data_IF_667796010799
#
_entry.id   IF_667796010799
#
_cell.length_a   1.000
_cell.length_b   1.000
_cell.length_c   1.000
_cell.angle_alpha   90.00
_cell.angle_beta   90.00
_cell.angle_gamma   90.00
#
_symmetry.space_group_name_H-M   'P 1'
#
loop_
_entity.id
_entity.type
_entity.pdbx_description
1 polymer ?
#
# COMPACT_ATOMS: atom_id res chain seq x y z
N UNK A 1 9.58 -3.87 -4.72
CA UNK A 1 8.07 -3.86 -4.89
C UNK A 1 8.40 -2.61 -5.24
N UNK A 2 7.56 -2.45 -6.85
CA UNK A 2 7.20 -0.83 -7.36
C UNK A 2 6.02 -0.62 -7.62
N UNK A 3 5.33 0.43 -7.44
CA UNK A 3 4.25 0.81 -7.06
C UNK A 3 4.00 1.84 -8.60
N UNK A 4 3.04 1.20 -9.82
CA UNK A 4 2.97 2.06 -11.16
C UNK A 4 1.15 2.48 -10.62
N UNK A 5 1.29 4.03 -10.85
CA UNK A 5 -0.25 4.31 -10.96
C UNK A 5 -0.23 5.70 -11.48
N UNK A 6 -1.33 6.07 -11.86
CA UNK A 6 -1.95 6.82 -12.77
C UNK A 6 -2.50 7.98 -12.21
N UNK A 7 -2.84 9.50 -12.16
CA UNK A 7 -3.42 10.53 -11.23
C UNK A 7 -4.15 10.11 -9.85
N UNK A 8 -5.37 9.15 -10.25
CA UNK A 8 -6.49 8.57 -9.58
C UNK A 8 -5.89 7.95 -8.57
N UNK A 9 -5.11 6.45 -8.87
CA UNK A 9 -4.32 5.79 -8.39
C UNK A 9 -3.58 6.47 -6.89
N UNK A 10 -2.36 7.50 -7.78
CA UNK A 10 -1.96 8.18 -6.65
C UNK A 10 -2.61 9.18 -5.51
N UNK A 11 -4.00 9.73 -5.78
CA UNK A 11 -5.00 10.05 -5.10
C UNK A 11 -5.27 9.02 -4.19
N UNK A 12 -6.02 8.08 -4.38
CA UNK A 12 -6.58 6.72 -3.77
C UNK A 12 -5.26 5.82 -2.64
N UNK A 13 -3.88 5.96 -2.98
CA UNK A 13 -2.75 6.14 -2.45
C UNK A 13 -2.77 6.81 -1.01
N UNK A 14 -2.73 8.52 -1.97
CA UNK A 14 -2.86 9.34 -0.75
C UNK A 14 -3.11 9.04 0.45
N UNK A 15 -4.54 8.73 -0.03
CA UNK A 15 -6.18 8.65 1.45
C UNK A 15 -5.72 7.80 1.67
N UNK A 16 -5.02 6.17 1.58
CA UNK A 16 -4.73 5.39 2.87
C UNK A 16 -3.60 5.66 3.63
N UNK A 17 -2.76 6.62 3.00
CA UNK A 17 -1.54 6.83 3.91
C UNK A 17 -2.30 8.15 4.61
N UNK A 18 -3.27 8.99 4.38
CA UNK A 18 -3.27 9.58 4.99
C UNK A 18 -4.45 9.47 6.43
N UNK A 19 -5.05 8.45 5.69
CA UNK A 19 -5.52 7.28 7.46
C UNK A 19 -4.52 6.81 8.21
N UNK A 20 -3.39 6.33 7.78
CA UNK A 20 -2.80 5.66 8.12
C UNK A 20 -1.82 7.26 9.19
N UNK A 21 -1.63 8.07 8.90
CA UNK A 21 -1.13 9.24 9.45
C UNK A 21 -2.00 9.76 10.27
N UNK A 22 -2.75 9.96 10.57
CA UNK A 22 -4.17 10.24 11.43
C UNK A 22 -4.47 9.13 12.38
N UNK A 23 -3.88 7.52 12.16
CA UNK A 23 -4.05 6.74 13.59
C UNK A 23 -2.48 6.53 13.87
N UNK A 24 -1.33 7.12 13.36
CA UNK A 24 0.05 7.71 14.25
C UNK A 24 -0.79 8.97 15.09
N UNK A 25 -1.34 9.77 14.48
CA UNK A 25 -1.59 10.87 15.55
C UNK A 25 -2.14 10.89 16.62
N UNK A 26 -2.48 9.71 16.86
CA UNK A 26 -3.06 9.20 17.99
C UNK A 26 -2.05 7.76 18.68
N UNK A 27 -1.20 7.83 18.22
CA UNK A 27 0.12 6.91 18.85
C UNK A 27 -0.41 5.67 18.81
N UNK A 28 -0.93 5.35 17.62
CA UNK A 28 -1.77 3.90 17.38
C UNK A 28 -1.23 3.33 15.71
N UNK A 29 -0.19 2.11 16.09
CA UNK A 29 0.22 1.54 15.10
C UNK A 29 -0.81 0.37 14.43
N UNK A 30 -0.78 0.71 13.24
CA UNK A 30 -1.58 -0.28 12.55
C UNK A 30 -1.15 -0.28 10.63
N UNK A 31 -1.95 -0.99 9.78
CA UNK A 31 -2.27 -0.95 8.52
C UNK A 31 -2.89 -1.18 7.91
N UNK A 32 -3.03 -0.93 6.45
CA UNK A 32 -3.68 -0.57 5.31
C UNK A 32 -3.46 -1.78 3.81
N UNK A 33 -4.82 -1.95 3.55
CA UNK A 33 -4.47 -2.69 2.35
C UNK A 33 -4.72 -2.58 1.42
N UNK A 34 -4.12 -2.48 -0.04
CA UNK A 34 -4.62 -2.58 -1.13
C UNK A 34 -4.93 -3.85 -1.83
N UNK A 35 -5.91 -3.65 -2.24
CA UNK A 35 -5.86 -5.39 -3.11
C UNK A 35 -6.62 -5.32 -4.37
N UNK A 36 -6.20 -6.32 -5.59
CA UNK A 36 -7.05 -6.38 -6.70
C UNK A 36 -8.65 -7.09 -6.27
N UNK A 37 -9.21 -6.85 -7.61
CA UNK A 37 -10.77 -7.36 -7.98
C UNK A 37 -11.15 -8.63 -6.89
N UNK A 38 -10.14 -9.64 -7.34
CA UNK A 38 -9.94 -11.06 -6.88
C UNK A 38 -10.23 -11.54 -5.39
N UNK A 39 -9.36 -10.22 -5.19
CA UNK A 39 -9.10 -10.61 -3.61
C UNK A 39 -10.09 -9.37 -2.83
N UNK A 40 -11.26 -9.60 -3.40
CA UNK A 40 -12.42 -8.82 -2.57
C UNK A 40 -12.10 -6.78 -2.52
N UNK A 41 -11.28 -6.65 -3.82
CA UNK A 41 -11.31 -5.38 -3.74
C UNK A 41 -10.64 -3.89 -3.29
N UNK A 42 -9.66 -2.87 -3.08
CA UNK A 42 -10.59 -2.04 -3.83
C UNK A 42 -9.94 -0.65 -4.53
N UNK A 43 -8.39 -0.87 -5.12
CA UNK A 43 -7.67 0.15 -5.48
C UNK A 43 -6.57 -0.35 -6.16
N UNK A 44 -6.54 -1.61 -6.61
CA UNK A 44 -5.43 -2.33 -7.40
C UNK A 44 -5.58 -2.87 -8.72
N UNK A 45 -4.78 -2.54 -9.31
CA UNK A 45 -5.30 -3.67 -11.31
C UNK A 45 -4.75 -4.61 -11.18
N UNK A 46 -5.20 -5.54 -11.74
CA UNK A 46 -4.21 -6.83 -12.70
C UNK A 46 -3.60 -6.65 -13.91
N UNK A 47 -3.98 -5.60 -14.66
CA UNK A 47 -3.32 -5.34 -15.90
C UNK A 47 -1.80 -4.49 -15.75
N UNK A 48 -0.92 -4.52 -16.56
CA UNK A 48 0.90 -4.22 -16.75
C UNK A 48 1.01 -4.09 -17.96
N UNK A 49 1.91 -3.55 -18.16
CA UNK A 49 2.53 -3.23 -19.44
C UNK A 49 3.24 -4.44 -19.78
N UNK A 50 3.23 -4.76 -21.20
CA UNK A 50 4.05 -5.66 -22.02
C UNK A 50 5.65 -5.72 -21.34
N UNK A 51 5.71 -4.50 -21.43
CA UNK A 51 7.68 -4.08 -21.55
C UNK A 51 8.00 -4.57 -19.76
N UNK A 52 6.98 -3.93 -18.69
CA UNK A 52 7.24 -4.18 -17.43
C UNK A 52 6.99 -5.98 -17.04
N UNK A 53 6.42 -6.73 -18.23
CA UNK A 53 6.16 -8.17 -17.93
C UNK A 53 7.95 -8.56 -18.46
N UNK A 54 8.42 -7.89 -19.79
CA UNK A 54 9.32 -8.62 -20.03
C UNK A 54 10.85 -8.26 -19.18
N UNK A 55 10.51 -6.95 -18.26
CA UNK A 55 11.62 -7.06 -17.32
C UNK A 55 11.42 -7.68 -15.52
N UNK A 56 10.52 -8.53 -15.97
CA UNK A 56 10.80 -9.51 -14.79
C UNK A 56 9.09 -9.33 -14.03
N UNK A 57 8.75 -7.69 -13.84
CA UNK A 57 7.56 -7.60 -12.93
C UNK A 57 6.85 -8.44 -12.73
N UNK A 58 6.13 -8.50 -11.67
CA UNK A 58 5.00 -9.49 -11.52
C UNK A 58 3.89 -8.74 -11.09
N UNK A 59 2.00 -8.87 -11.46
CA UNK A 59 1.37 -8.74 -10.71
C UNK A 59 0.96 -9.13 -9.01
N UNK A 60 0.68 -8.50 -8.16
CA UNK A 60 0.30 -8.28 -6.79
C UNK A 60 -1.05 -8.30 -6.47
N UNK A 61 -1.70 -9.26 -5.89
CA UNK A 61 -2.84 -8.87 -5.59
C UNK A 61 -3.33 -8.28 -3.96
N UNK A 62 -2.15 -7.81 -3.25
CA UNK A 62 -2.56 -7.10 -2.17
C UNK A 62 -1.29 -6.42 -1.25
N UNK A 63 -1.22 -5.12 -1.19
CA UNK A 63 0.07 -4.48 -0.35
C UNK A 63 -0.23 -4.06 0.76
N UNK A 64 -0.02 -4.60 1.62
CA UNK A 64 0.14 -4.11 2.84
C UNK A 64 0.97 -2.65 3.38
N UNK A 65 0.52 -2.16 3.50
CA UNK A 65 1.53 -0.43 4.38
C UNK A 65 1.64 -0.14 5.72
N UNK A 66 2.06 -0.37 6.59
CA UNK A 66 2.27 -0.59 7.55
C UNK A 66 2.64 0.56 8.73
N UNK A 67 2.28 1.44 9.34
CA UNK A 67 2.56 2.40 10.20
C UNK A 67 2.94 1.99 11.61
N UNK A 68 4.01 2.85 12.14
CA UNK A 68 4.58 2.09 13.71
C UNK A 68 5.09 3.51 13.98
N UNK A 69 4.00 3.56 15.39
CA UNK A 69 4.34 4.26 16.41
C UNK A 69 5.68 4.54 17.01
N UNK A 70 6.55 5.69 17.07
CA UNK A 70 7.85 5.86 17.81
C UNK A 70 7.89 4.91 19.17
N UNK A 71 6.97 4.55 19.87
CA UNK A 71 6.58 3.23 20.74
C UNK A 71 6.93 1.96 20.58
N UNK A 72 5.75 1.51 19.57
CA UNK A 72 6.09 0.45 18.35
C UNK A 72 7.26 -0.02 18.35
N UNK A 73 8.17 1.14 17.68
CA UNK A 73 9.43 0.71 16.85
C UNK A 73 10.34 0.71 18.08
N UNK A 74 10.37 1.17 19.51
CA UNK A 74 11.37 1.10 20.24
C UNK A 74 11.08 -0.23 21.03
N UNK A 75 9.40 -0.77 20.54
CA UNK A 75 9.77 -2.02 21.81
C UNK A 75 9.96 -3.57 20.78
N UNK A 76 9.79 -3.24 19.66
CA UNK A 76 10.30 -3.85 18.58
C UNK A 76 11.70 -3.73 17.71
N UNK A 77 12.50 -2.59 18.42
CA UNK A 77 14.07 -2.70 17.72
C UNK A 77 13.72 -2.57 15.99
N UNK A 78 12.48 -1.46 15.76
CA UNK A 78 12.97 -1.27 14.12
C UNK A 78 13.40 0.38 14.07
#
# INVERSE_FOLDING_TARGET
MTVHADKEGLLALRARLDVLLAKLDRDTSDHEHLRSPEWAGFELSTSMLASERAHGHQTVHHVEIYAWSPEWKKHHHL
#
